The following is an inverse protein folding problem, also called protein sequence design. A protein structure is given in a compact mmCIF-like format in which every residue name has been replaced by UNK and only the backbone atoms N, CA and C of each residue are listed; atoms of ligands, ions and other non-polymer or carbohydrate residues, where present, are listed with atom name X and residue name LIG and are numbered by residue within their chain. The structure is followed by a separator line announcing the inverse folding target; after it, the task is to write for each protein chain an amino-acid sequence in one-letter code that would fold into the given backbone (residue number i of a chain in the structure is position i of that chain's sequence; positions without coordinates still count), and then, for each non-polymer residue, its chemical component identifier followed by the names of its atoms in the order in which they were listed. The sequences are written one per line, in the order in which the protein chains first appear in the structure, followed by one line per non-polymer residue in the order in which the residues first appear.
data_IF_399932700768
#
_entry.id   IF_399932700768
#
_cell.length_a   1.000
_cell.length_b   1.000
_cell.length_c   1.000
_cell.angle_alpha   90.00
_cell.angle_beta   90.00
_cell.angle_gamma   90.00
#
_symmetry.space_group_name_H-M   'P 1'
#
loop_
_entity.id
_entity.type
_entity.pdbx_description
1 polymer ?
#
# COMPACT_ATOMS: atom_id res chain seq x y z
N UNK A 1 7.94 -5.97 -36.26
CA UNK A 1 7.41 -5.09 -34.74
C UNK A 1 8.53 -3.72 -35.13
N UNK A 2 7.40 -2.47 -34.94
CA UNK A 2 8.05 -1.46 -34.99
C UNK A 2 8.17 -0.92 -33.89
N UNK A 3 8.59 -0.91 -32.82
CA UNK A 3 8.80 -0.11 -31.76
C UNK A 3 7.79 1.27 -31.63
N UNK A 4 7.14 1.30 -31.50
CA UNK A 4 5.64 2.73 -31.35
C UNK A 4 6.60 4.05 -30.55
N UNK A 5 7.47 4.39 -30.64
CA UNK A 5 8.14 5.27 -29.76
C UNK A 5 7.38 6.30 -30.14
N UNK A 6 6.70 6.93 -28.81
CA UNK A 6 5.47 7.92 -28.12
C UNK A 6 6.47 8.98 -28.40
N UNK A 7 5.77 10.56 -29.10
CA UNK A 7 6.19 11.91 -29.02
C UNK A 7 6.42 12.37 -27.72
N UNK A 8 7.57 12.44 -27.40
CA UNK A 8 7.95 13.16 -26.18
C UNK A 8 7.28 15.38 -25.71
N UNK A 9 6.93 14.97 -24.68
CA UNK A 9 5.80 15.97 -24.01
C UNK A 9 6.58 17.54 -24.59
N UNK A 10 7.41 17.68 -25.43
CA UNK A 10 7.52 18.79 -26.18
C UNK A 10 7.25 18.64 -27.51
N UNK A 11 7.22 17.52 -27.98
CA UNK A 11 6.92 17.69 -29.15
C UNK A 11 5.01 17.52 -28.86
N UNK A 12 4.42 17.03 -28.31
CA UNK A 12 3.09 16.97 -28.29
C UNK A 12 2.79 18.97 -27.87
N UNK A 13 3.82 19.52 -27.19
CA UNK A 13 3.10 21.09 -26.72
C UNK A 13 3.52 21.50 -27.94
N UNK A 14 4.44 21.42 -28.55
CA UNK A 14 4.80 21.84 -30.20
C UNK A 14 3.36 21.35 -30.83
N UNK A 15 2.99 20.16 -31.02
CA UNK A 15 1.79 20.19 -31.98
C UNK A 15 0.54 20.83 -31.56
N UNK A 16 0.89 21.49 -30.41
CA UNK A 16 -0.80 22.17 -29.83
C UNK A 16 -0.54 23.88 -30.27
N UNK A 17 1.34 24.31 -30.56
CA UNK A 17 1.54 25.68 -30.70
C UNK A 17 1.88 26.27 -32.56
N UNK A 18 2.26 25.28 -32.83
CA UNK A 18 3.24 25.10 -34.48
C UNK A 18 2.70 23.29 -34.61
N UNK A 19 1.58 23.19 -34.99
CA UNK A 19 1.02 21.95 -35.54
C UNK A 19 1.66 21.65 -37.37
N UNK A 20 1.73 22.86 -37.99
CA UNK A 20 2.48 22.68 -39.29
C UNK A 20 4.48 22.42 -39.54
N UNK A 21 4.73 22.43 -38.02
CA UNK A 21 5.73 22.40 -37.96
C UNK A 21 6.33 20.48 -38.12
N UNK A 22 5.52 20.11 -37.04
CA UNK A 22 5.26 18.85 -36.21
C UNK A 22 4.34 17.62 -36.93
N UNK A 23 4.52 17.27 -38.79
CA UNK A 23 2.96 16.67 -39.22
C UNK A 23 2.87 15.19 -38.57
N UNK A 24 3.88 14.68 -38.21
CA UNK A 24 4.18 13.38 -37.91
C UNK A 24 3.76 13.08 -36.64
N UNK A 25 3.53 13.71 -35.51
CA UNK A 25 3.15 14.14 -34.42
C UNK A 25 2.02 14.10 -33.98
N UNK A 26 1.55 15.02 -34.70
CA UNK A 26 -0.40 15.28 -35.07
C UNK A 26 -0.91 14.06 -35.81
N UNK A 27 0.12 13.00 -36.88
CA UNK A 27 -0.83 11.91 -37.34
C UNK A 27 -0.21 10.95 -36.13
N UNK A 28 0.74 10.32 -35.72
CA UNK A 28 0.54 9.75 -34.35
C UNK A 28 -0.31 10.12 -33.39
N UNK A 29 -0.79 11.16 -33.05
CA UNK A 29 -1.62 11.78 -31.98
C UNK A 29 -2.95 11.46 -32.58
N UNK A 30 -3.45 11.37 -33.64
CA UNK A 30 -4.67 10.93 -34.75
C UNK A 30 -4.66 9.49 -34.41
N UNK A 31 -3.53 8.29 -34.55
CA UNK A 31 -3.66 7.05 -34.39
C UNK A 31 -3.61 6.66 -32.80
N UNK A 32 -2.84 7.14 -31.78
CA UNK A 32 -2.98 6.99 -30.82
C UNK A 32 -3.22 7.36 -29.55
N UNK A 33 -4.07 6.75 -28.98
CA UNK A 33 -5.14 7.07 -27.82
C UNK A 33 -4.05 7.67 -26.63
N UNK A 34 -2.88 6.92 -26.30
CA UNK A 34 -2.25 7.87 -25.48
C UNK A 34 -1.94 9.05 -25.34
N UNK A 35 -0.88 9.33 -26.73
CA UNK A 35 -0.92 11.00 -27.28
C UNK A 35 -2.07 11.85 -26.95
N UNK A 36 -3.24 11.21 -27.81
CA UNK A 36 -4.39 12.37 -27.32
C UNK A 36 -4.70 12.32 -25.88
N UNK A 37 -4.41 12.15 -25.38
CA UNK A 37 -4.94 12.39 -23.99
C UNK A 37 -3.92 13.02 -23.15
N UNK A 38 -2.57 12.62 -23.55
CA UNK A 38 -1.79 13.54 -22.90
C UNK A 38 -1.76 14.89 -23.71
N UNK A 39 -2.00 15.40 -24.97
CA UNK A 39 -1.82 16.43 -25.99
C UNK A 39 -3.43 17.57 -25.10
N UNK A 40 -4.57 16.36 -25.10
CA UNK A 40 -5.42 16.95 -24.16
C UNK A 40 -5.52 17.62 -23.06
N UNK A 41 -4.78 17.11 -21.75
CA UNK A 41 -4.07 17.58 -20.77
C UNK A 41 -3.13 18.98 -21.28
N UNK A 42 -2.50 18.64 -21.78
CA UNK A 42 -1.52 20.07 -22.14
C UNK A 42 -2.17 21.36 -22.64
N UNK A 43 -3.30 20.82 -23.43
CA UNK A 43 -4.46 21.81 -23.92
C UNK A 43 -4.85 22.65 -22.99
N UNK A 44 -5.18 22.16 -21.93
CA UNK A 44 -6.19 22.48 -20.23
C UNK A 44 -5.10 23.08 -19.40
N UNK A 45 -4.04 22.71 -19.54
CA UNK A 45 -2.88 23.52 -18.52
C UNK A 45 -2.58 24.90 -19.18
N UNK A 46 -2.52 24.62 -20.85
CA UNK A 46 -1.83 25.84 -21.56
C UNK A 46 -3.26 26.82 -21.80
N UNK A 47 -4.56 26.59 -21.82
CA UNK A 47 -5.75 27.40 -22.04
C UNK A 47 -6.03 28.00 -20.35
N UNK A 48 -6.25 29.15 -20.15
CA UNK A 48 -6.92 29.32 -19.18
C UNK A 48 -8.63 28.92 -19.48
N UNK A 49 -9.37 28.69 -18.39
CA UNK A 49 -10.55 27.99 -18.23
C UNK A 49 -11.54 28.40 -19.22
N UNK A 50 -12.39 27.89 -20.47
CA UNK A 50 -13.45 28.36 -20.59
C UNK A 50 -14.50 27.24 -19.77
N UNK A 51 -15.32 28.42 -19.40
CA UNK A 51 -16.46 27.85 -19.00
C UNK A 51 -17.71 27.72 -19.71
N UNK A 52 -17.99 26.04 -19.42
CA UNK A 52 -19.20 25.42 -19.41
C UNK A 52 -19.28 25.00 -20.42
N UNK A 53 -19.97 23.30 -20.17
CA UNK A 53 -21.14 21.91 -20.62
C UNK A 53 -20.88 21.69 -22.05
N UNK A 54 -20.01 22.43 -22.96
CA UNK A 54 -19.95 22.30 -24.16
C UNK A 54 -18.49 21.12 -24.60
N UNK A 55 -18.03 20.58 -23.99
CA UNK A 55 -16.92 19.93 -23.99
C UNK A 55 -17.29 18.41 -23.80
N UNK A 56 -17.73 18.36 -23.22
CA UNK A 56 -18.42 16.79 -23.03
C UNK A 56 -19.43 16.39 -24.03
N UNK A 57 -20.57 17.17 -24.60
CA UNK A 57 -21.06 17.08 -25.63
C UNK A 57 -20.36 16.86 -27.42
N UNK A 58 -19.09 17.72 -27.37
CA UNK A 58 -18.00 17.49 -28.53
C UNK A 58 -17.41 16.23 -27.97
N UNK A 59 -16.74 15.53 -27.48
CA UNK A 59 -15.87 14.48 -26.68
C UNK A 59 -16.99 13.18 -27.11
N UNK A 60 -18.28 12.80 -26.73
CA UNK A 60 -19.39 12.20 -26.57
C UNK A 60 -19.22 12.36 -28.48
N UNK A 61 -19.49 13.06 -29.16
CA UNK A 61 -19.77 13.17 -30.61
C UNK A 61 -18.43 12.55 -31.35
N UNK A 62 -17.32 12.83 -31.27
CA UNK A 62 -15.92 12.26 -31.51
C UNK A 62 -15.88 10.33 -31.81
N UNK A 63 -16.57 10.53 -30.16
CA UNK A 63 -16.19 8.56 -29.79
C UNK A 63 -17.23 7.88 -30.69
N UNK A 64 -16.28 7.23 -31.01
CA UNK A 64 -16.80 5.54 -31.69
C UNK A 64 -18.24 4.92 -30.16
N UNK A 65 -19.25 5.03 -31.23
CA UNK A 65 -20.75 4.67 -30.14
C UNK A 65 -20.23 3.50 -29.19
N UNK A 66 -20.23 4.28 -27.82
CA UNK A 66 -19.86 3.32 -26.82
C UNK A 66 -21.03 1.82 -26.49
N UNK A 67 -20.26 1.04 -26.36
CA UNK A 67 -21.85 -0.21 -26.23
C UNK A 67 -23.39 0.09 -25.87
N UNK A 68 -24.24 0.21 -25.97
CA UNK A 68 -25.38 0.36 -25.51
C UNK A 68 -25.66 -0.31 -23.75
N UNK A 69 -24.98 -0.91 -23.65
CA UNK A 69 -24.77 -1.27 -22.07
C UNK A 69 -23.96 -0.55 -21.28
N UNK A 70 -23.32 0.55 -21.58
CA UNK A 70 -22.25 1.33 -20.81
C UNK A 70 -23.60 3.09 -20.68
N UNK A 71 -24.31 2.85 -21.80
CA UNK A 71 -25.18 4.13 -21.70
C UNK A 71 -25.93 3.92 -20.20
N UNK A 72 -26.53 2.81 -20.27
CA UNK A 72 -27.79 2.84 -19.41
C UNK A 72 -26.76 2.88 -17.58
N UNK A 73 -25.68 2.35 -17.74
CA UNK A 73 -24.86 2.09 -16.43
C UNK A 73 -24.12 3.92 -15.58
N UNK A 74 -24.71 4.79 -16.78
CA UNK A 74 -23.97 6.30 -16.16
C UNK A 74 -25.73 7.37 -15.66
N UNK A 75 -26.43 6.42 -16.04
CA UNK A 75 -27.32 7.67 -15.48
C UNK A 75 -28.97 6.95 -14.95
N UNK A 76 -28.28 6.36 -13.59
CA UNK A 76 -29.11 6.22 -12.83
C UNK A 76 -28.06 5.63 -11.29
N UNK A 77 -28.32 7.10 -10.62
CA UNK A 77 -28.33 6.76 -9.05
C UNK A 77 -28.77 5.85 -8.40
N UNK A 78 -28.56 4.60 -8.08
CA UNK A 78 -29.41 4.21 -7.08
C UNK A 78 -29.05 3.90 -5.53
N UNK A 79 -30.04 4.17 -4.87
CA UNK A 79 -29.87 4.44 -3.42
C UNK A 79 -29.71 2.30 -2.71
N UNK A 80 -29.02 1.71 -3.96
CA UNK A 80 -28.27 0.37 -3.11
C UNK A 80 -27.14 0.83 -2.41
N UNK A 81 -26.98 0.21 -1.76
CA UNK A 81 -25.64 -0.05 -0.48
C UNK A 81 -24.84 -0.74 -1.49
N UNK A 82 -23.71 -0.63 -1.59
CA UNK A 82 -22.72 -1.57 -1.86
C UNK A 82 -22.40 -2.94 -1.33
N UNK A 83 -22.19 -3.81 -1.88
CA UNK A 83 -21.95 -5.14 -1.66
C UNK A 83 -20.34 -5.78 -1.98
N UNK A 84 -20.04 -6.23 -0.98
CA UNK A 84 -18.38 -6.95 -1.41
C UNK A 84 -18.60 -7.93 -2.77
N UNK A 85 -17.49 -8.03 -3.53
CA UNK A 85 -17.64 -8.64 -5.07
C UNK A 85 -18.29 -7.75 -6.06
N UNK A 86 -18.50 -6.61 -6.17
CA UNK A 86 -19.22 -5.42 -6.71
C UNK A 86 -18.77 -4.36 -7.26
N UNK A 87 -18.58 -3.81 -8.34
CA UNK A 87 -17.91 -2.94 -9.46
C UNK A 87 -19.16 -2.07 -9.54
N UNK A 88 -18.72 -0.25 -8.61
CA UNK A 88 -18.92 0.45 -8.37
C UNK A 88 -18.36 1.79 -9.32
N UNK A 89 -19.33 2.60 -9.62
CA UNK A 89 -18.47 4.17 -9.85
C UNK A 89 -18.67 4.69 -8.96
N UNK A 90 -17.44 5.17 -8.45
CA UNK A 90 -17.45 5.78 -7.05
C UNK A 90 -17.04 7.58 -7.77
N UNK A 91 -16.79 8.59 -6.68
CA UNK A 91 -16.33 9.65 -6.88
C UNK A 91 -18.10 10.69 -6.80
N UNK A 92 -17.42 12.56 -7.01
CA UNK A 92 -18.05 13.37 -6.40
C UNK A 92 -17.98 14.23 -7.87
N UNK A 93 -17.02 15.23 -8.11
CA UNK A 93 -16.49 15.86 -9.36
C UNK A 93 -16.06 14.85 -10.34
N UNK A 94 -14.95 14.18 -10.38
CA UNK A 94 -14.31 12.77 -10.74
C UNK A 94 -15.15 11.79 -10.81
N UNK A 95 -15.11 10.50 -11.70
CA UNK A 95 -15.76 9.41 -11.26
C UNK A 95 -14.46 8.44 -11.68
N UNK A 96 -14.62 7.19 -10.58
CA UNK A 96 -13.84 6.30 -10.76
C UNK A 96 -14.46 5.08 -10.91
N UNK A 97 -14.24 3.73 -10.96
CA UNK A 97 -14.71 2.39 -11.13
C UNK A 97 -13.80 2.05 -10.18
N UNK A 98 -14.70 1.36 -9.22
CA UNK A 98 -13.62 0.64 -8.10
C UNK A 98 -14.88 -0.53 -7.93
N UNK A 99 -13.89 -1.99 -7.43
CA UNK A 99 -14.24 -3.10 -6.98
C UNK A 99 -13.87 -2.68 -5.11
N UNK A 100 -15.47 -3.32 -5.07
CA UNK A 100 -15.46 -3.29 -3.49
C UNK A 100 -15.08 -4.84 -3.04
N UNK A 101 -14.04 -4.22 -1.82
CA UNK A 101 -13.48 -5.43 -1.31
C UNK A 101 -14.64 -6.02 0.37
N UNK A 102 -14.67 -5.16 0.93
CA UNK A 102 -15.23 -5.03 2.32
C UNK A 102 -16.09 -3.90 2.42
N UNK A 103 -17.09 -4.54 3.08
CA UNK A 103 -17.91 -2.85 3.93
C UNK A 103 -17.87 -3.20 5.57
N UNK A 104 -17.71 -1.98 6.08
CA UNK A 104 -17.61 -1.86 7.64
C UNK A 104 -18.75 -1.50 8.36
N UNK A 105 -19.44 -1.69 9.64
CA UNK A 105 -20.75 -1.50 10.09
C UNK A 105 -20.85 0.19 10.30
N UNK A 106 -19.54 1.24 9.91
CA UNK A 106 -19.28 2.15 10.24
C UNK A 106 -19.90 3.54 9.08
N UNK A 107 -19.97 2.68 7.73
CA UNK A 107 -20.17 3.50 6.62
C UNK A 107 -18.92 3.66 5.82
N UNK A 108 -17.99 2.90 6.01
CA UNK A 108 -16.73 2.59 5.40
C UNK A 108 -16.71 1.44 4.11
N UNK A 109 -16.12 1.33 3.11
CA UNK A 109 -16.10 0.62 2.24
C UNK A 109 -14.33 0.30 2.01
N UNK A 110 -13.56 -0.67 2.07
CA UNK A 110 -12.53 -1.22 1.37
C UNK A 110 -12.85 -1.19 0.03
N UNK A 111 -11.83 -0.97 -0.92
CA UNK A 111 -12.16 -0.69 -2.29
C UNK A 111 -10.78 -0.78 -2.88
N UNK A 112 -10.93 -1.53 -4.17
CA UNK A 112 -10.11 -1.36 -5.33
C UNK A 112 -10.36 -0.51 -6.32
N UNK A 113 -9.13 0.28 -6.93
CA UNK A 113 -9.90 1.05 -7.99
C UNK A 113 -9.38 0.37 -9.11
N UNK A 114 -10.69 0.01 -10.38
CA UNK A 114 -10.30 -0.43 -11.40
C UNK A 114 -9.66 0.29 -12.49
N UNK A 115 -9.03 0.19 -13.55
CA UNK A 115 -8.87 0.88 -14.56
C UNK A 115 -8.96 0.40 -15.78
N UNK A 116 -9.61 0.90 -17.25
CA UNK A 116 -9.36 0.37 -18.16
C UNK A 116 -8.69 0.16 -19.23
N UNK A 117 -7.23 1.11 -18.93
CA UNK A 117 -5.96 0.65 -19.50
C UNK A 117 -4.90 -0.35 -18.35
N UNK A 118 -5.29 -1.47 -19.31
CA UNK A 118 -4.41 -2.74 -18.80
C UNK A 118 -2.15 -2.37 -19.01
N UNK A 119 -2.05 -1.06 -19.64
CA UNK A 119 -0.48 -1.41 -19.22
C UNK A 119 -0.59 -0.44 -18.29
N UNK A 120 -1.14 0.31 -17.89
CA UNK A 120 -1.11 1.13 -16.43
C UNK A 120 -0.89 -0.24 -15.06
N UNK A 121 -1.42 -1.62 -15.38
CA UNK A 121 -1.14 -2.46 -14.42
C UNK A 121 0.36 -2.64 -14.19
N UNK A 122 1.02 -2.90 -12.98
CA UNK A 122 2.09 -3.54 -12.41
C UNK A 122 1.75 -4.68 -11.90
N UNK A 123 2.93 -5.35 -11.04
CA UNK A 123 3.51 -6.78 -10.34
C UNK A 123 2.34 -6.82 -8.89
N UNK A 124 1.47 -5.51 -8.84
CA UNK A 124 0.87 -5.35 -7.32
C UNK A 124 -0.70 -5.10 -8.40
N UNK A 125 -1.12 -5.48 -9.26
CA UNK A 125 -2.27 -5.64 -9.89
C UNK A 125 -2.80 -6.55 -10.13
N UNK A 126 -4.08 -7.03 -10.10
CA UNK A 126 -4.84 -8.15 -10.65
C UNK A 126 -4.95 -7.91 -12.30
N UNK A 127 -4.49 -8.25 -13.45
CA UNK A 127 -4.83 -8.25 -14.73
C UNK A 127 -6.13 -9.11 -15.22
N UNK A 128 -7.70 -8.42 -15.58
CA UNK A 128 -8.98 -9.18 -15.76
C UNK A 128 -9.21 -9.35 -17.39
N UNK A 129 -9.66 -10.53 -17.47
CA UNK A 129 -10.24 -10.37 -18.93
C UNK A 129 -11.17 -10.05 -19.19
N UNK A 130 -12.16 -9.42 -20.45
CA UNK A 130 -13.08 -8.93 -20.62
C UNK A 130 -14.27 -9.75 -20.63
N UNK A 131 -14.34 -11.17 -20.85
CA UNK A 131 -14.84 -12.55 -19.94
C UNK A 131 -15.37 -12.00 -19.06
N UNK A 132 -14.62 -11.62 -18.02
CA UNK A 132 -14.75 -12.31 -16.59
C UNK A 132 -15.15 -10.54 -15.83
N UNK A 133 -15.08 -9.41 -17.10
CA UNK A 133 -15.91 -8.30 -16.75
C UNK A 133 -17.45 -8.12 -16.71
N UNK A 134 -17.72 -7.32 -16.02
CA UNK A 134 -19.57 -6.62 -16.10
C UNK A 134 -19.48 -5.74 -17.01
N UNK A 135 -18.27 -5.16 -17.69
CA UNK A 135 -18.08 -4.28 -18.88
C UNK A 135 -17.80 -4.83 -20.24
N UNK A 136 -17.66 -5.72 -20.29
CA UNK A 136 -16.93 -7.01 -21.58
C UNK A 136 -15.78 -6.03 -21.98
N UNK A 137 -15.02 -5.43 -21.41
CA UNK A 137 -13.57 -4.94 -21.70
C UNK A 137 -12.36 -5.47 -20.59
N UNK A 138 -11.38 -5.77 -21.22
CA UNK A 138 -10.19 -5.77 -20.65
C UNK A 138 -9.74 -5.01 -19.12
N UNK A 139 -9.64 -5.28 -17.25
CA UNK A 139 -9.56 -4.16 -16.68
C UNK A 139 -8.21 -4.99 -15.90
N UNK A 140 -7.81 -3.62 -15.26
CA UNK A 140 -6.53 -4.41 -13.89
C UNK A 140 -7.45 -3.13 -12.83
N UNK A 141 -7.03 -4.52 -11.62
CA UNK A 141 -7.70 -3.96 -10.38
C UNK A 141 -5.81 -3.39 -9.73
N UNK A 142 -5.79 -2.37 -9.28
CA UNK A 142 -5.12 -1.65 -8.60
C UNK A 142 -4.51 -2.10 -7.45
N UNK A 143 -4.52 -3.52 -6.90
CA UNK A 143 -4.43 -3.62 -5.24
C UNK A 143 -3.80 -2.65 -4.73
N UNK A 144 -2.60 -2.36 -5.19
CA UNK A 144 -1.54 -1.08 -3.99
C UNK A 144 -1.78 0.11 -3.93
N UNK A 145 -3.05 0.49 -5.01
CA UNK A 145 -3.81 1.48 -4.35
C UNK A 145 -4.96 1.47 -4.17
N UNK A 146 -5.32 0.16 -3.09
CA UNK A 146 -6.65 0.16 -2.22
C UNK A 146 -6.51 1.04 -1.26
N UNK A 147 -7.91 1.23 -1.27
CA UNK A 147 -7.95 2.57 0.05
C UNK A 147 -9.60 1.94 0.71
N UNK A 148 -9.38 3.21 2.04
CA UNK A 148 -11.06 3.03 2.42
C UNK A 148 -11.58 4.37 1.93
N UNK A 149 -12.74 4.29 1.55
CA UNK A 149 -13.85 5.08 1.16
C UNK A 149 -15.16 5.47 2.38
N UNK A 150 -15.82 6.19 2.18
CA UNK A 150 -17.10 6.67 2.46
C UNK A 150 -18.08 5.95 1.88
N UNK A 151 -19.62 5.47 2.45
CA UNK A 151 -20.24 4.95 1.41
C UNK A 151 -20.82 5.67 0.20
N UNK A 152 -21.04 7.16 0.90
CA UNK A 152 -21.59 8.29 0.25
C UNK A 152 -20.88 8.67 -1.28
N UNK A 153 -19.40 8.12 -1.70
CA UNK A 153 -18.61 8.11 -2.37
C UNK A 153 -19.53 7.16 -3.69
N UNK A 154 -20.17 6.28 -3.57
CA UNK A 154 -20.52 5.10 -4.22
C UNK A 154 -21.83 5.95 -5.50
N UNK A 155 -21.70 6.35 -6.72
CA UNK A 155 -22.67 6.20 -7.45
C UNK A 155 -23.62 5.88 -8.07
N UNK A 156 -22.98 4.30 -8.97
CA UNK A 156 -24.07 3.47 -9.62
C UNK A 156 -23.01 1.86 -9.15
N UNK A 157 -24.22 1.14 -9.41
CA UNK A 157 -23.40 -0.47 -9.06
C UNK A 157 -23.24 -0.29 -10.89
N UNK A 158 -22.45 -0.90 -11.68
CA UNK A 158 -21.93 -1.67 -12.80
C UNK A 158 -22.16 -2.77 -12.83
N UNK A 159 -22.10 -3.90 -11.95
CA UNK A 159 -21.78 -5.46 -11.70
C UNK A 159 -21.06 -6.30 -10.83
N UNK A 160 -21.27 -7.32 -10.99
CA UNK A 160 -20.74 -8.11 -10.09
C UNK A 160 -19.16 -8.63 -10.63
N UNK A 161 -18.06 -8.77 -9.84
CA UNK A 161 -16.44 -9.22 -10.30
C UNK A 161 -16.19 -10.28 -9.08
N UNK A 162 -16.03 -11.31 -9.36
CA UNK A 162 -15.64 -12.50 -8.59
C UNK A 162 -13.40 -12.32 -8.55
N UNK A 163 -13.44 -11.26 -8.19
CA UNK A 163 -11.76 -11.56 -7.78
C UNK A 163 -10.75 -11.37 -6.42
N UNK A 164 -11.89 -12.06 -5.99
CA UNK A 164 -11.19 -11.96 -4.23
C UNK A 164 -10.35 -12.49 -3.81
N UNK A 165 -10.19 -14.07 -4.25
CA UNK A 165 -9.03 -14.77 -4.20
C UNK A 165 -7.90 -14.54 -4.91
N UNK A 166 -7.68 -13.77 -5.68
CA UNK A 166 -6.51 -12.78 -7.02
C UNK A 166 -6.15 -11.82 -6.23
N UNK A 167 -6.59 -10.74 -5.31
CA UNK A 167 -6.73 -9.95 -4.72
C UNK A 167 -5.99 -10.25 -2.99
N UNK A 168 -6.49 -11.35 -2.38
CA UNK A 168 -6.04 -11.99 -1.09
C UNK A 168 -4.77 -12.52 -1.82
N UNK A 169 -4.43 -12.90 -2.66
CA UNK A 169 -2.93 -13.79 -2.95
C UNK A 169 -1.99 -12.95 -3.30
N UNK A 170 -2.55 -11.49 -4.32
CA UNK A 170 -1.45 -10.09 -4.38
C UNK A 170 -0.77 -9.57 -2.73
N UNK A 171 -1.93 -9.56 -1.61
CA UNK A 171 -2.08 -9.26 -0.41
C UNK A 171 -0.89 -9.62 0.31
N UNK A 172 -0.90 -11.32 -0.09
CA UNK A 172 -0.56 -12.19 0.57
C UNK A 172 1.40 -12.42 0.38
N UNK A 173 1.57 -11.76 -1.15
CA UNK A 173 2.91 -11.97 -2.06
C UNK A 173 3.58 -10.82 -1.28
N UNK A 174 2.78 -9.61 -1.34
CA UNK A 174 3.57 -7.98 -0.73
C UNK A 174 3.65 -8.10 0.77
N UNK A 175 3.06 -8.98 1.73
CA UNK A 175 3.45 -9.11 2.95
C UNK A 175 4.38 -10.14 2.97
N UNK A 176 4.66 -11.45 2.30
CA UNK A 176 5.38 -12.67 2.53
C UNK A 176 7.18 -11.66 1.65
N UNK A 177 6.97 -10.66 0.73
CA UNK A 177 8.17 -10.33 0.56
C UNK A 177 8.12 -10.72 -1.35
N UNK A 178 7.20 -11.90 -1.56
CA UNK A 178 7.39 -12.92 -2.99
C UNK A 178 6.51 -12.23 -4.05
N UNK A 179 6.50 -12.72 -5.05
CA UNK A 179 6.22 -12.62 -6.85
C UNK A 179 4.73 -13.41 -5.98
N UNK A 180 3.18 -12.82 -6.91
CA UNK A 180 2.35 -13.13 -6.37
C UNK A 180 2.49 -14.30 -7.67
N UNK A 181 1.65 -15.60 -7.44
CA UNK A 181 1.98 -16.46 -8.15
C UNK A 181 0.66 -17.18 -8.69
N UNK A 182 0.91 -17.69 -9.63
CA UNK A 182 -0.78 -18.45 -10.50
C UNK A 182 -2.25 -17.46 -10.58
N UNK A 183 -1.56 -15.94 -10.87
CA UNK A 183 -2.69 -15.37 -10.95
C UNK A 183 -2.03 -13.75 -12.08
N UNK A 184 -2.56 -13.09 -13.31
CA UNK A 184 -2.06 -12.86 -14.25
C UNK A 184 -1.79 -11.22 -13.42
N UNK A 185 -0.34 -10.54 -13.63
CA UNK A 185 -0.39 -9.85 -13.35
C UNK A 185 0.59 -8.93 -14.22
N UNK A 186 0.32 -7.09 -13.72
CA UNK A 186 0.87 -6.57 -15.09
C UNK A 186 2.67 -6.46 -14.66
N UNK A 187 3.36 -6.33 -15.34
CA UNK A 187 5.00 -6.12 -15.33
C UNK A 187 5.48 -5.43 -14.31
N UNK A 188 6.45 -6.27 -13.98
CA UNK A 188 6.84 -5.44 -12.38
C UNK A 188 7.55 -3.85 -13.18
N UNK A 189 7.64 -3.25 -12.27
CA UNK A 189 8.09 -1.77 -11.95
C UNK A 189 9.82 -1.77 -11.73
N UNK A 190 10.25 -1.47 -12.79
CA UNK A 190 12.17 -1.53 -12.35
C UNK A 190 13.04 -0.53 -12.80
N UNK A 191 12.00 1.12 -12.63
CA UNK A 191 12.67 1.97 -12.95
C UNK A 191 11.86 3.15 -12.02
N UNK A 192 12.54 3.86 -11.31
CA UNK A 192 11.41 4.60 -10.36
C UNK A 192 11.24 6.00 -11.03
N UNK A 193 11.94 6.39 -12.67
CA UNK A 193 10.87 7.30 -13.72
C UNK A 193 9.83 6.71 -14.19
N UNK A 194 9.21 5.27 -13.87
CA UNK A 194 8.33 4.86 -14.22
C UNK A 194 6.66 5.23 -14.05
N UNK A 195 6.20 6.01 -15.36
CA UNK A 195 5.16 6.72 -15.04
C UNK A 195 3.72 5.89 -14.58
N UNK A 196 3.84 4.90 -14.56
CA UNK A 196 3.20 4.20 -13.37
C UNK A 196 3.08 4.30 -12.06
N UNK A 197 4.09 5.02 -11.54
CA UNK A 197 4.19 5.27 -10.68
C UNK A 197 3.60 6.80 -10.09
N UNK A 198 3.87 7.65 -10.95
CA UNK A 198 3.24 8.83 -11.33
C UNK A 198 1.24 8.90 -11.31
N UNK A 199 1.03 7.79 -11.99
CA UNK A 199 -0.48 7.20 -12.20
C UNK A 199 -0.65 6.68 -10.75
N UNK A 200 -0.03 6.23 -10.21
CA UNK A 200 -0.52 5.40 -8.94
C UNK A 200 -0.12 6.68 -7.74
N UNK A 201 0.13 7.64 -7.86
CA UNK A 201 -0.40 8.72 -6.88
C UNK A 201 -1.59 9.65 -7.36
N UNK A 202 -1.44 9.91 -8.44
CA UNK A 202 -2.42 10.47 -8.87
C UNK A 202 -3.90 9.61 -8.90
N UNK A 203 -4.05 8.53 -8.98
CA UNK A 203 -5.06 7.82 -8.43
C UNK A 203 -5.54 7.87 -7.02
N UNK A 204 -4.12 7.71 -5.83
CA UNK A 204 -4.37 7.75 -4.52
C UNK A 204 -4.79 9.28 -4.10
N UNK A 205 -4.76 10.28 -4.27
CA UNK A 205 -4.84 11.37 -4.62
C UNK A 205 -6.32 11.85 -4.63
N UNK A 206 -6.88 11.31 -5.83
CA UNK A 206 -8.46 11.11 -6.59
C UNK A 206 -9.19 10.50 -5.05
N UNK A 207 -8.71 9.30 -4.74
CA UNK A 207 -9.15 8.55 -3.32
C UNK A 207 -9.25 8.55 -2.09
N UNK A 208 -8.05 9.34 -1.96
CA UNK A 208 -7.95 10.43 -1.07
C UNK A 208 -8.88 11.07 -0.50
N UNK A 209 -9.92 11.92 -1.67
CA UNK A 209 -10.66 12.92 -1.50
C UNK A 209 -12.30 12.51 -1.04
N UNK A 210 -11.96 10.70 -0.95
CA UNK A 210 -13.27 10.26 -0.45
C UNK A 210 -13.14 9.47 0.00
N UNK A 211 -12.01 9.75 1.15
CA UNK A 211 -11.96 9.15 2.55
C UNK A 211 -12.88 9.42 3.48
N UNK A 212 -12.88 8.69 4.15
CA UNK A 212 -14.59 8.78 5.54
C UNK A 212 -13.92 9.79 6.33
N UNK A 213 -12.41 10.78 6.01
CA UNK A 213 -12.40 12.24 6.67
C UNK A 213 -12.39 12.86 6.11
N UNK A 214 -12.15 12.68 5.00
CA UNK A 214 -12.37 14.28 3.89
C UNK A 214 -13.81 13.91 3.32
N UNK A 215 -14.36 13.01 3.69
CA UNK A 215 -15.72 13.02 3.07
C UNK A 215 -16.74 13.80 3.67
N UNK A 216 -16.40 13.73 5.33
CA UNK A 216 -17.44 14.33 6.42
C UNK A 216 -16.56 16.07 6.51
N UNK A 217 -15.97 16.04 6.28
CA UNK A 217 -14.96 17.71 6.18
C UNK A 217 -15.68 18.58 5.26
N UNK A 218 -15.74 18.41 4.12
CA UNK A 218 -16.95 18.77 3.12
C UNK A 218 -18.65 19.24 3.36
N UNK A 219 -18.89 17.84 4.12
CA UNK A 219 -19.98 18.30 4.15
C UNK A 219 -20.52 18.90 5.36
N UNK A 220 -19.57 19.68 6.33
CA UNK A 220 -19.64 20.12 7.56
C UNK A 220 -19.15 21.67 7.22
N UNK A 221 -18.77 22.10 5.80
CA UNK A 221 -18.59 23.35 5.41
C UNK A 221 -19.71 23.63 4.49
N UNK A 222 -21.06 23.46 3.99
CA UNK A 222 -21.79 23.55 2.98
C UNK A 222 -21.55 24.71 2.62
N UNK A 223 -21.14 25.62 2.94
CA UNK A 223 -20.51 27.24 2.23
C UNK A 223 -19.33 27.51 0.80
N UNK A 224 -18.55 26.40 0.97
CA UNK A 224 -17.60 26.28 0.37
C UNK A 224 -17.59 25.65 -0.81
N UNK A 225 -18.58 25.43 -1.57
CA UNK A 225 -19.49 25.02 -2.93
C UNK A 225 -19.71 25.80 -3.95
N UNK A 226 -19.83 27.20 -3.37
CA UNK A 226 -19.84 28.53 -4.69
C UNK A 226 -18.98 29.29 -3.95
N UNK A 227 -18.57 30.32 -5.04
CA UNK A 227 -18.24 31.54 -5.33
C UNK A 227 -16.97 32.59 -4.20
N UNK A 228 -15.54 32.65 -4.70
CA UNK A 228 -14.73 33.66 -4.20
C UNK A 228 -15.03 34.24 -2.97
N UNK A 229 -13.85 34.14 -1.80
CA UNK A 229 -14.00 34.68 -1.12
C UNK A 229 -13.19 35.68 -1.24
N UNK A 230 -13.22 36.67 -0.44
CA UNK A 230 -12.30 37.92 -0.14
C UNK A 230 -11.25 37.58 0.88
N UNK A 231 -10.12 37.64 0.67
CA UNK A 231 -9.43 37.32 1.52
C UNK A 231 -9.27 38.47 2.94
N UNK A 232 -9.48 37.74 4.07
CA UNK A 232 -9.58 38.59 5.21
C UNK A 232 -9.99 37.48 6.33
N UNK A 233 -8.72 36.88 7.07
CA UNK A 233 -8.61 36.65 8.70
C UNK A 233 -9.34 35.05 8.94
N UNK A 234 -8.47 34.35 7.89
CA UNK A 234 -8.89 32.53 8.93
C UNK A 234 -7.19 32.37 9.26
N UNK A 235 -7.00 32.92 10.69
CA UNK A 235 -6.11 32.17 11.60
C UNK A 235 -7.01 30.94 12.52
N UNK A 236 -6.87 30.02 12.16
CA UNK A 236 -6.93 28.99 14.21
C UNK A 236 -7.64 28.06 13.89
N UNK A 237 -8.69 27.81 13.27
CA UNK A 237 -10.07 27.10 13.58
C UNK A 237 -10.23 25.91 12.37
N UNK A 238 -9.11 25.16 11.34
CA UNK A 238 -9.36 24.06 10.64
C UNK A 238 -8.33 23.12 11.11
N UNK A 239 -7.64 22.48 11.99
CA UNK A 239 -7.39 21.29 12.00
C UNK A 239 -7.97 20.38 13.08
N UNK A 240 -8.60 19.85 12.55
CA UNK A 240 -9.42 18.82 13.71
C UNK A 240 -8.13 18.42 14.35
N UNK A 241 -8.47 18.85 15.75
CA UNK A 241 -6.82 18.71 16.78
C UNK A 241 -6.81 17.05 17.37
N UNK A 242 -6.11 16.59 18.28
CA UNK A 242 -5.67 15.36 18.49
C UNK A 242 -6.68 14.62 19.28
N UNK A 243 -7.58 15.54 20.08
CA UNK A 243 -9.02 14.85 19.94
C UNK A 243 -10.20 13.70 19.01
N UNK A 244 -9.85 14.95 18.13
CA UNK A 244 -10.87 14.57 16.70
C UNK A 244 -10.25 13.23 16.22
N UNK A 245 -9.02 13.31 16.41
CA UNK A 245 -8.40 11.80 15.64
C UNK A 245 -8.58 10.76 16.63
N UNK A 246 -8.44 10.77 17.75
CA UNK A 246 -8.51 9.82 18.86
C UNK A 246 -9.98 9.50 18.87
N UNK A 247 -11.24 10.27 18.65
CA UNK A 247 -12.67 10.11 18.73
C UNK A 247 -12.50 9.33 17.23
N UNK A 248 -12.19 9.74 16.42
CA UNK A 248 -12.59 8.62 14.84
C UNK A 248 -12.10 7.30 14.92
N UNK A 249 -10.71 7.16 15.44
CA UNK A 249 -10.12 6.27 15.33
C UNK A 249 -10.82 5.32 16.41
N UNK A 250 -11.36 5.86 17.58
CA UNK A 250 -11.89 4.76 19.01
C UNK A 250 -13.93 4.32 17.83
N UNK A 251 -14.08 4.98 17.34
CA UNK A 251 -15.23 5.29 16.91
C UNK A 251 -15.19 3.56 15.52
N UNK A 252 -14.35 3.76 14.57
CA UNK A 252 -13.91 2.45 13.44
C UNK A 252 -12.82 1.65 14.40
N UNK A 253 -12.20 1.72 15.50
CA UNK A 253 -11.83 0.37 15.79
C UNK A 253 -12.26 0.41 17.43
N UNK A 254 -12.92 -0.94 17.43
CA UNK A 254 -13.57 -1.27 18.63
C UNK A 254 -12.70 -2.00 19.42
N UNK A 255 -11.93 -1.46 20.69
CA UNK A 255 -10.73 -1.81 21.53
C UNK A 255 -9.88 -1.53 21.33
N UNK A 256 -9.66 -0.09 20.18
CA UNK A 256 -8.47 0.43 19.99
C UNK A 256 -7.55 0.98 21.80
N UNK A 257 -6.37 1.14 22.04
CA UNK A 257 -6.15 2.22 23.27
C UNK A 257 -5.13 2.51 22.81
N UNK A 258 -5.71 4.19 23.24
CA UNK A 258 -4.78 4.99 22.52
C UNK A 258 -4.36 5.79 23.91
N UNK A 259 -3.15 5.94 23.84
CA UNK A 259 -2.14 6.62 24.99
C UNK A 259 -1.61 7.39 24.37
N UNK A 260 -2.03 8.54 25.44
CA UNK A 260 -0.68 9.97 25.42
C UNK A 260 0.67 9.93 25.53
N UNK A 261 1.64 9.80 25.04
CA UNK A 261 3.11 9.79 25.58
C UNK A 261 3.86 10.51 25.78
N UNK A 262 4.48 10.21 26.78
CA UNK A 262 5.77 11.43 26.43
C UNK A 262 6.77 11.96 25.80
N UNK A 263 6.49 13.42 25.52
CA UNK A 263 7.07 13.93 23.77
C UNK A 263 8.63 13.45 24.06
N UNK A 264 9.06 12.61 22.81
CA UNK A 264 9.59 12.36 22.96
C UNK A 264 10.34 12.64 21.44
N UNK A 265 11.60 14.31 21.32
CA UNK A 265 12.12 14.65 20.22
C UNK A 265 13.26 13.45 19.41
N UNK A 266 13.13 13.48 18.19
CA UNK A 266 14.27 13.21 17.23
C UNK A 266 14.55 13.56 16.03
N UNK A 267 15.54 14.41 15.94
CA UNK A 267 16.43 14.91 14.62
C UNK A 267 16.02 14.14 13.42
N UNK A 268 15.17 14.78 12.15
CA UNK A 268 14.71 14.26 10.90
C UNK A 268 15.99 15.07 10.07
N UNK A 269 16.67 14.75 9.82
CA UNK A 269 17.72 15.26 8.75
C UNK A 269 18.62 16.64 9.45
N UNK A 270 19.10 18.05 8.52
CA UNK A 270 19.25 18.98 9.23
C UNK A 270 17.86 19.78 9.81
N UNK A 271 17.06 19.76 8.90
CA UNK A 271 15.95 20.72 9.71
C UNK A 271 14.43 20.70 9.90
N UNK A 272 14.44 19.27 10.34
CA UNK A 272 13.17 18.79 10.85
C UNK A 272 13.72 17.76 12.15
N UNK A 273 12.20 17.77 12.82
CA UNK A 273 12.49 17.21 14.04
C UNK A 273 11.22 16.51 13.98
N UNK A 274 10.91 15.19 14.40
CA UNK A 274 9.94 14.76 14.79
C UNK A 274 9.29 14.33 16.11
N UNK A 275 8.25 14.94 16.55
CA UNK A 275 7.86 14.78 18.26
C UNK A 275 7.02 13.32 17.99
N UNK A 276 7.01 12.49 19.17
CA UNK A 276 6.25 11.74 19.49
C UNK A 276 4.91 12.23 20.51
N UNK A 277 3.92 11.93 19.79
CA UNK A 277 2.54 12.25 20.38
C UNK A 277 1.25 11.80 20.36
N UNK A 278 1.64 9.88 20.31
CA UNK A 278 0.72 9.04 20.52
C UNK A 278 1.11 7.95 20.69
N UNK A 279 0.77 7.07 21.29
CA UNK A 279 0.83 5.37 20.97
C UNK A 279 -0.63 5.02 20.33
N UNK A 280 -0.59 4.00 19.55
CA UNK A 280 -1.86 3.36 19.10
C UNK A 280 -1.83 2.04 18.94
N UNK A 281 -2.73 1.25 20.37
CA UNK A 281 -2.44 -0.49 20.32
C UNK A 281 -3.93 -0.91 19.81
N UNK A 282 -4.03 -1.76 18.82
CA UNK A 282 -4.56 -2.28 18.63
C UNK A 282 -4.62 -4.15 18.49
N UNK A 283 -5.32 -4.93 19.30
CA UNK A 283 -5.01 -6.21 19.59
C UNK A 283 -3.69 -6.43 19.60
N UNK A 284 -2.78 -7.06 18.76
CA UNK A 284 -1.12 -7.16 19.17
C UNK A 284 -0.15 -6.41 18.45
N UNK A 285 -0.73 -5.13 17.32
CA UNK A 285 -0.17 -4.26 17.29
C UNK A 285 -0.06 -2.91 17.14
N UNK A 286 1.05 -2.05 17.67
CA UNK A 286 1.21 -1.21 18.31
C UNK A 286 2.28 -0.16 17.01
N UNK A 287 1.29 0.99 17.20
CA UNK A 287 1.82 1.80 16.26
C UNK A 287 2.38 3.32 17.18
N UNK A 288 3.56 3.75 17.11
CA UNK A 288 3.74 5.35 17.33
C UNK A 288 3.55 6.45 16.36
N UNK A 289 2.80 7.05 16.99
CA UNK A 289 2.32 8.25 16.23
C UNK A 289 3.78 9.40 16.67
N UNK A 290 4.22 10.03 15.36
CA UNK A 290 4.95 10.89 15.64
C UNK A 290 4.45 12.19 14.68
N UNK A 291 4.50 13.59 15.24
CA UNK A 291 4.07 14.71 14.16
C UNK A 291 5.74 15.38 14.28
N UNK A 292 5.59 15.69 12.80
CA UNK A 292 6.77 16.00 11.69
C UNK A 292 6.53 17.53 11.77
N UNK A 293 7.65 17.97 12.54
CA UNK A 293 7.67 19.88 12.49
C UNK A 293 9.22 19.84 11.54
N UNK A 294 8.91 21.37 10.72
CA UNK A 294 9.46 21.33 10.00
C UNK A 294 10.31 23.04 9.86
N UNK A 295 11.37 23.09 10.15
CA UNK A 295 11.76 24.21 11.07
C UNK A 295 12.16 25.71 10.44
N UNK A 296 11.45 25.59 8.63
CA UNK A 296 11.77 26.61 7.85
C UNK A 296 10.20 27.05 7.31
N UNK A 297 10.24 28.08 6.51
CA UNK A 297 9.21 28.75 5.21
C UNK A 297 8.69 27.92 4.54
N UNK A 298 9.67 27.56 3.58
CA UNK A 298 9.55 26.66 2.76
C UNK A 298 10.73 25.58 2.38
N UNK A 299 10.24 24.59 2.94
CA UNK A 299 11.13 23.35 3.39
C UNK A 299 11.05 22.56 2.23
N UNK A 300 11.74 22.13 1.76
CA UNK A 300 12.18 20.31 0.66
C UNK A 300 11.03 19.26 1.91
N UNK A 301 10.06 18.60 1.77
CA UNK A 301 10.02 17.14 2.54
C UNK A 301 11.48 16.73 2.61
N UNK A 302 11.66 16.49 4.14
CA UNK A 302 12.63 15.38 4.52
C UNK A 302 12.39 14.39 3.96
N UNK A 303 13.00 13.39 3.04
CA UNK A 303 13.71 12.44 2.45
C UNK A 303 13.26 10.89 3.39
N UNK A 304 12.98 10.02 2.65
CA UNK A 304 12.49 8.80 3.38
C UNK A 304 13.84 8.28 3.72
N UNK A 305 14.75 7.97 3.59
CA UNK A 305 15.69 7.75 4.43
C UNK A 305 16.20 8.52 5.70
N UNK A 306 16.07 9.79 5.89
CA UNK A 306 16.48 10.77 6.48
C UNK A 306 15.12 10.24 7.58
N UNK A 307 13.51 10.14 7.13
CA UNK A 307 12.57 9.80 7.92
C UNK A 307 12.61 8.20 8.58
N UNK A 308 13.22 7.21 7.86
CA UNK A 308 13.15 5.87 8.31
C UNK A 308 14.30 5.94 9.28
N UNK A 309 15.54 6.53 9.20
CA UNK A 309 16.25 7.10 10.42
C UNK A 309 16.05 7.24 11.45
N UNK A 310 14.83 8.13 11.87
CA UNK A 310 14.15 8.91 12.65
C UNK A 310 13.31 7.65 13.60
N UNK A 311 12.67 6.81 12.39
CA UNK A 311 11.52 6.26 13.30
C UNK A 311 12.52 4.97 13.45
N UNK A 312 13.74 4.77 13.22
CA UNK A 312 14.14 3.46 13.83
C UNK A 312 14.79 4.21 14.96
N UNK A 313 15.39 5.40 15.61
CA UNK A 313 15.47 5.84 16.65
C UNK A 313 14.48 5.72 17.71
N UNK A 314 12.75 5.86 16.99
CA UNK A 314 11.65 5.78 17.96
C UNK A 314 11.48 4.56 18.36
N UNK A 315 11.64 3.33 17.27
CA UNK A 315 11.92 1.74 17.38
C UNK A 315 12.39 1.29 18.63
N UNK A 316 13.89 1.93 18.54
CA UNK A 316 14.96 1.43 20.08
C UNK A 316 13.97 1.75 21.07
N UNK A 317 13.85 3.07 21.36
CA UNK A 317 12.73 3.44 22.63
C UNK A 317 12.01 2.40 23.42
N UNK A 318 10.99 1.63 22.15
CA UNK A 318 9.99 1.06 22.25
C UNK A 318 9.83 0.01 21.29
N UNK A 319 10.93 -1.18 21.76
CA UNK A 319 11.14 -2.20 21.15
C UNK A 319 9.81 -3.34 20.97
N UNK A 320 8.41 -2.97 21.32
CA UNK A 320 7.21 -3.53 21.40
C UNK A 320 6.09 -3.19 20.63
N UNK A 321 6.73 -2.06 19.66
CA UNK A 321 6.04 -1.21 18.54
C UNK A 321 6.15 -1.98 17.54
N UNK A 322 5.38 -1.76 16.39
CA UNK A 322 5.58 -2.59 15.26
C UNK A 322 5.41 -1.81 13.81
N UNK A 323 5.56 -0.13 14.36
CA UNK A 323 5.02 0.63 12.99
C UNK A 323 5.38 1.89 13.65
N UNK A 324 5.81 3.35 12.89
CA UNK A 324 5.75 4.22 12.92
C UNK A 324 5.25 5.10 12.04
N UNK A 325 4.25 6.07 12.27
CA UNK A 325 3.56 7.11 11.50
C UNK A 325 3.50 8.01 11.75
N UNK A 326 4.67 8.61 11.13
CA UNK A 326 5.02 10.04 10.48
C UNK A 326 3.78 11.01 10.14
N UNK A 327 3.33 11.85 10.93
CA UNK A 327 2.33 12.95 10.61
C UNK A 327 2.60 14.60 10.40
N UNK A 328 2.19 14.86 9.66
CA UNK A 328 2.46 16.63 9.16
C UNK A 328 0.98 17.51 9.49
N UNK A 329 1.00 18.10 10.42
CA UNK A 329 -0.05 19.31 11.29
C UNK A 329 -0.47 20.03 9.90
N UNK A 330 -1.35 19.00 9.10
CA UNK A 330 -1.98 20.05 8.20
C UNK A 330 -3.38 19.66 7.99
N UNK A 331 -4.26 20.14 6.99
CA UNK A 331 -5.45 19.80 7.05
C UNK A 331 -5.56 18.15 6.09
N UNK A 332 -6.61 17.14 7.21
CA UNK A 332 -6.69 15.53 7.05
C UNK A 332 -5.21 15.03 7.11
N UNK A 333 -4.49 15.92 8.04
CA UNK A 333 -2.83 15.04 8.79
C UNK A 333 -2.62 14.08 7.60
N UNK A 334 -1.68 14.64 6.93
CA UNK A 334 -1.18 13.70 5.73
C UNK A 334 0.11 12.68 6.50
N UNK A 335 -0.32 11.72 6.18
CA UNK A 335 0.92 10.49 7.13
C UNK A 335 1.08 9.78 6.27
N UNK A 336 2.80 9.23 6.64
CA UNK A 336 3.68 8.25 6.29
C UNK A 336 3.46 7.03 6.95
N UNK A 337 3.54 5.62 7.01
CA UNK A 337 3.74 4.92 7.97
C UNK A 337 5.52 4.35 7.42
N UNK A 338 6.05 3.45 8.41
CA UNK A 338 6.85 2.81 8.38
C UNK A 338 7.20 2.01 9.45
N UNK A 339 6.80 0.06 8.65
CA UNK A 339 6.79 -0.62 9.60
C UNK A 339 7.95 -0.83 9.66
N UNK A 340 8.46 -1.22 11.22
CA UNK A 340 9.74 -2.19 11.64
C UNK A 340 10.73 -3.07 10.60
N UNK A 341 9.71 -3.45 9.83
CA UNK A 341 10.66 -4.88 8.80
C UNK A 341 11.15 -3.42 7.75
N UNK A 342 10.57 -2.36 7.16
CA UNK A 342 10.63 -1.67 6.06
C UNK A 342 11.64 -0.74 6.56
N UNK A 343 12.31 -0.42 7.89
CA UNK A 343 13.73 0.72 8.24
C UNK A 343 14.50 0.31 7.95
N UNK A 344 14.56 -1.31 7.18
CA UNK A 344 16.18 -1.39 6.70
C UNK A 344 16.63 -1.54 5.62
N UNK A 345 17.77 -0.88 5.20
CA UNK A 345 17.40 -1.64 3.51
C UNK A 345 17.87 -3.01 2.98
N UNK A 346 16.90 -3.34 1.78
CA UNK A 346 16.45 -4.78 1.56
C UNK A 346 17.35 -4.74 0.04
N UNK A 347 17.27 -6.29 0.15
CA UNK A 347 17.76 -6.35 -1.47
C UNK A 347 16.36 -6.82 -2.10
N UNK A 348 15.13 -6.17 -3.01
CA UNK A 348 14.11 -6.26 -3.58
C UNK A 348 14.87 -7.54 -4.42
N UNK A 349 13.47 -8.86 -3.92
CA UNK A 349 13.62 -10.08 -5.21
C UNK A 349 12.84 -9.70 -6.57
N UNK A 350 13.34 -10.16 -7.27
CA UNK A 350 14.63 -10.94 -7.78
C UNK A 350 15.80 -10.33 -8.58
N UNK A 351 15.00 -9.02 -8.86
CA UNK A 351 16.42 -7.68 -9.24
C UNK A 351 17.76 -7.46 -8.52
N UNK A 352 17.63 -7.84 -7.50
CA UNK A 352 18.76 -7.58 -6.58
C UNK A 352 19.05 -6.63 -5.71
N UNK A 353 18.50 -5.28 -6.34
CA UNK A 353 18.25 -3.57 -5.88
C UNK A 353 18.44 -3.61 -5.00
N UNK A 354 18.97 -2.62 -3.80
CA UNK A 354 19.05 -2.45 -2.89
C UNK A 354 17.98 -1.11 -2.78
N UNK A 355 16.92 -1.40 -2.49
CA UNK A 355 16.10 -0.27 -1.76
C UNK A 355 15.72 0.10 -0.54
N UNK A 356 15.77 1.95 -0.77
CA UNK A 356 16.03 2.08 0.72
C UNK A 356 14.73 1.79 1.52
N UNK A 357 14.45 2.08 2.77
CA UNK A 357 13.82 2.19 3.44
C UNK A 357 12.72 3.00 3.03
N UNK A 358 11.49 2.21 2.76
CA UNK A 358 10.37 3.12 2.11
C UNK A 358 8.99 3.22 2.83
N UNK A 359 8.11 4.33 3.08
CA UNK A 359 6.82 3.65 3.93
C UNK A 359 5.94 2.94 2.79
N UNK A 360 5.59 2.03 3.78
CA UNK A 360 4.44 1.09 3.36
C UNK A 360 2.95 1.57 3.19
N UNK A 361 2.52 3.03 3.49
CA UNK A 361 1.46 3.74 3.15
C UNK A 361 2.02 5.14 3.14
N UNK A 362 1.42 5.81 2.42
CA UNK A 362 1.68 7.38 2.24
C UNK A 362 0.07 7.50 1.70
N UNK A 363 0.18 8.97 1.40
CA UNK A 363 -1.09 9.91 0.81
C UNK A 363 -2.38 9.72 1.44
N UNK A 364 -2.49 9.15 2.15
CA UNK A 364 -3.66 9.14 3.18
C UNK A 364 -3.96 10.05 4.55
N UNK A 365 -4.84 10.24 5.76
CA UNK A 365 -4.41 11.03 6.81
C UNK A 365 -4.52 9.78 7.38
N UNK A 366 -3.69 10.23 9.27
CA UNK A 366 -3.43 9.68 10.13
C UNK A 366 -4.54 8.56 10.72
N UNK A 367 -5.82 8.71 10.42
CA UNK A 367 -6.84 8.14 11.08
C UNK A 367 -7.18 6.75 9.88
N UNK A 368 -7.00 7.08 8.86
CA UNK A 368 -7.08 6.14 7.95
C UNK A 368 -5.83 5.34 7.44
N UNK A 369 -4.63 5.86 7.55
CA UNK A 369 -3.33 5.17 7.52
C UNK A 369 -3.36 4.50 8.71
N UNK A 370 -3.64 4.68 9.91
CA UNK A 370 -3.68 4.04 11.34
C UNK A 370 -4.86 2.63 11.28
N UNK A 371 -6.27 2.81 10.93
CA UNK A 371 -7.06 1.47 10.57
C UNK A 371 -6.87 1.06 9.33
N UNK A 372 -6.08 1.07 8.44
CA UNK A 372 -5.69 0.45 7.10
C UNK A 372 -4.41 -0.27 7.61
N UNK A 373 -3.60 0.16 8.47
CA UNK A 373 -2.50 -0.80 9.17
C UNK A 373 -2.66 -1.64 9.75
N UNK A 374 -3.30 -1.20 11.21
CA UNK A 374 -3.50 -2.26 12.09
C UNK A 374 -4.78 -3.46 11.67
N UNK A 375 -6.08 -2.79 10.80
CA UNK A 375 -6.60 -3.84 10.02
C UNK A 375 -5.71 -4.58 9.58
N UNK A 376 -5.11 -4.42 8.95
CA UNK A 376 -4.05 -5.34 7.61
C UNK A 376 -2.82 -6.71 8.62
N UNK A 377 -2.49 -5.96 9.50
CA UNK A 377 -1.37 -6.59 10.75
C UNK A 377 -2.60 -7.47 11.66
N UNK A 378 -3.39 -7.01 11.86
CA UNK A 378 -4.60 -7.99 12.74
C UNK A 378 -4.32 -9.60 12.08
N UNK A 379 -4.15 -10.53 12.36
CA UNK A 379 -4.21 -12.22 11.53
C UNK A 379 -5.80 -11.88 11.54
N UNK A 380 -6.27 -11.59 10.73
CA UNK A 380 -7.75 -12.03 11.10
C UNK A 380 -8.37 -13.36 11.87
N UNK A 381 -8.70 -12.81 12.88
CA UNK A 381 -9.28 -13.83 13.40
C UNK A 381 -10.51 -14.45 12.95
N UNK A 382 -11.32 -13.81 12.33
CA UNK A 382 -12.69 -13.78 11.56
C UNK A 382 -12.58 -14.54 10.47
N UNK A 383 -10.96 -14.58 9.97
CA UNK A 383 -10.68 -15.98 8.98
C UNK A 383 -10.06 -17.22 9.30
N UNK A 384 -10.48 -17.04 11.10
CA UNK A 384 -10.29 -18.60 11.47
C UNK A 384 -12.08 -19.18 11.70
N UNK A 385 -12.05 -19.65 10.44
CA UNK A 385 -13.45 -20.30 10.32
C UNK A 385 -13.61 -21.70 11.99
N UNK A 386 -12.93 -21.30 12.55
CA UNK A 386 -12.99 -22.04 14.33
C UNK A 386 -13.91 -20.97 15.14
N UNK A 387 -15.34 -21.60 15.48
CA UNK A 387 -15.99 -20.91 16.09
C UNK A 387 -15.11 -20.83 17.45
N UNK A 388 -14.76 -19.50 18.06
CA UNK A 388 -14.70 -19.11 18.94
C UNK A 388 -15.15 -20.10 19.74
N UNK A 389 -14.55 -20.83 20.44
CA UNK A 389 -14.41 -22.11 21.20
C UNK A 389 -15.34 -21.64 22.95
N UNK A 390 -16.54 -21.48 22.98
CA UNK A 390 -17.25 -20.83 24.07
C UNK A 390 -16.67 -21.52 25.60
N UNK A 391 -15.44 -21.77 25.86
CA UNK A 391 -14.98 -22.24 26.82
C UNK A 391 -13.51 -21.44 26.36
N UNK A 392 -12.90 -20.85 26.96
CA UNK A 392 -11.52 -21.05 26.97
C UNK A 392 -10.92 -22.54 27.73
N UNK A 393 -10.93 -23.33 27.71
CA UNK A 393 -10.75 -24.89 27.87
C UNK A 393 -9.42 -24.29 29.31
N UNK A 394 -9.42 -25.00 30.28
CA UNK A 394 -7.83 -24.44 31.07
C UNK A 394 -7.35 -25.79 30.52
N UNK A 395 -6.82 -25.70 29.48
CA UNK A 395 -5.46 -26.56 28.95
C UNK A 395 -4.70 -25.90 29.47
N UNK A 396 -4.07 -26.91 30.73
CA UNK A 396 -2.93 -26.35 31.16
C UNK A 396 -1.76 -25.87 30.44
N UNK A 397 -0.91 -25.08 31.00
CA UNK A 397 0.36 -24.57 29.81
C UNK A 397 1.34 -25.92 29.86
N UNK A 398 1.31 -26.99 30.47
CA UNK A 398 2.08 -28.10 30.81
C UNK A 398 1.69 -28.62 29.44
N UNK A 399 0.09 -29.04 28.88
CA UNK A 399 -0.16 -29.52 27.64
C UNK A 399 0.21 -28.49 26.85
N UNK A 400 -0.10 -27.79 26.32
CA UNK A 400 0.41 -26.37 25.38
C UNK A 400 1.84 -26.88 24.95
N UNK A 401 2.90 -26.53 26.20
CA UNK A 401 3.94 -26.81 26.05
C UNK A 401 4.45 -28.47 25.34
N UNK A 402 3.82 -29.38 26.02
CA UNK A 402 3.37 -30.55 25.66
C UNK A 402 3.55 -30.80 23.94
N UNK A 403 2.35 -30.23 23.71
CA UNK A 403 1.92 -30.20 22.40
C UNK A 403 3.15 -29.33 21.44
N UNK A 404 3.89 -28.20 21.59
CA UNK A 404 4.43 -27.47 20.63
C UNK A 404 5.83 -28.55 20.82
N UNK A 405 6.55 -29.02 22.06
CA UNK A 405 7.59 -30.01 22.14
C UNK A 405 7.73 -31.00 21.22
N UNK A 406 6.19 -31.89 21.26
CA UNK A 406 6.27 -32.77 20.13
C UNK A 406 5.85 -32.43 18.72
N UNK A 407 5.62 -31.02 18.55
CA UNK A 407 5.17 -31.06 17.46
C UNK A 407 6.72 -30.06 16.72
N UNK A 408 7.53 -29.38 17.81
CA UNK A 408 8.75 -28.84 17.49
C UNK A 408 10.21 -30.25 17.39
N UNK A 409 9.63 -31.53 17.89
CA UNK A 409 10.13 -32.87 17.85
C UNK A 409 10.18 -33.51 16.26
N UNK A 410 8.74 -33.33 15.86
CA UNK A 410 8.37 -33.74 14.88
C UNK A 410 9.15 -33.15 13.60
N UNK A 411 8.96 -31.85 13.50
CA UNK A 411 9.99 -31.09 12.59
C UNK A 411 11.14 -31.69 12.44
N UNK A 412 11.60 -31.40 13.57
CA UNK A 412 13.26 -31.71 13.69
C UNK A 412 13.77 -33.18 13.32
N UNK A 413 12.58 -33.70 13.63
CA UNK A 413 12.78 -35.28 13.19
C UNK A 413 12.44 -35.37 11.56
N UNK A 414 12.05 -34.76 10.70
CA UNK A 414 11.67 -34.51 9.49
C UNK A 414 12.65 -33.85 8.73
N UNK A 415 13.17 -33.16 9.40
CA UNK A 415 14.32 -32.13 8.74
C UNK A 415 15.32 -33.24 8.71
N UNK A 416 15.80 -33.82 9.99
CA UNK A 416 17.15 -34.52 10.31
C UNK A 416 16.64 -35.69 9.28
N UNK A 417 15.21 -36.38 8.80
CA UNK A 417 15.28 -36.81 7.70
C UNK A 417 15.74 -36.87 6.28
N UNK A 418 15.20 -35.31 6.27
CA UNK A 418 16.05 -34.53 5.20
C UNK A 418 17.02 -34.69 4.68
N UNK A 419 18.08 -34.28 6.07
CA UNK A 419 19.43 -34.58 6.35
C UNK A 419 20.20 -35.98 6.20
N UNK A 420 19.17 -37.17 5.68
CA UNK A 420 19.36 -38.52 5.41
C UNK A 420 19.70 -38.44 3.81
N UNK A 421 19.63 -37.45 3.22
CA UNK A 421 19.91 -37.85 1.29
C UNK A 421 20.72 -38.69 1.45
N UNK A 422 20.58 -39.51 0.70
CA UNK A 422 21.51 -40.81 0.16
C UNK A 422 23.28 -39.58 -0.68
N UNK A 423 23.06 -38.95 -1.18
CA UNK A 423 24.19 -38.14 -1.57
C UNK A 423 24.63 -37.46 -0.11
N UNK A 424 23.99 -36.80 0.52
CA UNK A 424 24.54 -36.42 2.04
C UNK A 424 25.43 -37.19 2.48
N UNK A 425 24.91 -38.06 2.81
CA UNK A 425 25.29 -39.62 3.51
C UNK A 425 27.20 -40.46 2.50
N UNK A 426 26.76 -40.36 0.98
CA UNK A 426 28.04 -40.44 0.45
C UNK A 426 28.91 -39.21 0.74
N UNK A 427 28.75 -38.08 0.82
CA UNK A 427 29.84 -36.66 0.92
C UNK A 427 30.30 -37.39 2.39
N UNK A 428 29.63 -37.91 3.36
CA UNK A 428 29.75 -37.77 4.61
C UNK A 428 30.77 -39.33 5.16
N UNK A 429 30.36 -40.33 4.24
CA UNK A 429 31.56 -41.99 3.89
C UNK A 429 32.73 -41.47 3.27
N UNK A 430 32.87 -39.73 2.85
CA UNK A 430 34.25 -39.68 1.72
C UNK A 430 34.96 -38.82 2.25
N UNK A 431 34.80 -38.34 3.67
CA UNK A 431 35.44 -37.72 5.28
C UNK A 431 36.51 -38.23 5.43
N UNK A 432 37.54 -37.85 5.74
CA UNK A 432 38.53 -38.62 6.22
C UNK A 432 38.27 -38.83 7.75
N UNK A 433 38.86 -40.25 8.21
CA UNK A 433 38.10 -40.99 9.82
C UNK A 433 38.26 -40.00 11.04
N UNK A 434 38.92 -39.22 10.70
CA UNK A 434 39.19 -37.99 11.93
C UNK A 434 38.48 -37.01 12.05
N UNK A 435 37.54 -36.13 10.89
CA UNK A 435 36.81 -35.65 10.65
C UNK A 435 35.38 -35.79 11.48
N UNK A 436 34.96 -36.97 11.42
CA UNK A 436 33.52 -37.18 12.65
C UNK A 436 33.76 -37.15 13.66
N UNK A 437 34.71 -37.25 14.50
CA UNK A 437 35.56 -37.09 16.05
C UNK A 437 35.51 -35.18 15.97
N UNK A 438 35.78 -34.73 15.17
CA UNK A 438 35.96 -33.07 15.31
C UNK A 438 34.81 -32.61 15.28
N UNK A 439 33.57 -32.93 14.00
CA UNK A 439 32.35 -32.47 14.02
C UNK A 439 31.54 -32.58 15.41
N UNK A 440 31.99 -34.05 15.76
CA UNK A 440 31.35 -34.32 17.30
C UNK A 440 31.55 -33.30 18.45
N UNK A 441 32.54 -33.29 18.52
CA UNK A 441 33.40 -32.19 19.77
C UNK A 441 32.84 -31.09 19.29
N UNK A 442 33.20 -30.14 17.75
CA UNK A 442 32.42 -29.37 17.61
C UNK A 442 30.78 -29.10 17.97
N UNK A 443 29.55 -29.74 17.63
CA UNK A 443 28.50 -29.85 18.08
C UNK A 443 28.54 -30.17 19.60
N UNK A 444 28.78 -30.92 20.18
CA UNK A 444 29.11 -31.04 21.51
C UNK A 444 29.44 -29.05 22.51
N UNK A 445 30.10 -28.88 21.92
CA UNK A 445 31.16 -27.88 22.37
C UNK A 445 29.94 -26.80 21.87
N UNK A 446 29.20 -26.23 20.77
CA UNK A 446 28.36 -25.39 20.35
C UNK A 446 26.94 -25.54 21.43
N UNK A 447 26.43 -27.01 21.73
CA UNK A 447 25.60 -27.51 22.87
C UNK A 447 25.88 -26.74 23.96
N UNK A 448 27.26 -26.50 24.63
CA UNK A 448 27.39 -26.55 25.99
C UNK A 448 27.69 -24.70 26.41
N UNK A 449 28.56 -24.01 25.33
CA UNK A 449 28.86 -23.13 25.52
C UNK A 449 28.99 -21.84 24.26
N UNK A 450 28.18 -21.90 23.36
CA UNK A 450 27.68 -21.49 22.26
C UNK A 450 28.89 -21.01 21.16
N UNK A 451 28.00 -20.99 20.00
CA UNK A 451 29.03 -20.78 18.58
C UNK A 451 30.47 -20.18 18.57
N UNK A 452 30.42 -18.93 19.03
CA UNK A 452 31.60 -18.72 18.78
C UNK A 452 33.13 -18.84 19.72
N UNK A 453 32.76 -19.86 21.26
CA UNK A 453 33.89 -20.37 21.64
C UNK A 453 33.96 -21.72 21.22
N UNK A 454 33.10 -22.56 20.38
CA UNK A 454 33.68 -23.70 19.60
C UNK A 454 33.78 -23.57 18.29
N UNK A 455 33.86 -22.40 17.84
CA UNK A 455 34.95 -21.90 16.50
C UNK A 455 35.98 -21.65 16.62
N UNK A 456 36.48 -20.90 18.02
CA UNK A 456 37.93 -20.61 18.63
C UNK A 456 38.65 -22.36 19.01
N UNK A 457 38.32 -23.10 19.48
CA UNK A 457 38.86 -24.24 19.42
C UNK A 457 38.93 -25.05 18.73
N UNK A 458 37.62 -24.73 17.42
CA UNK A 458 38.05 -25.84 15.96
C UNK A 458 39.49 -25.18 15.34
N UNK A 459 39.45 -24.03 15.53
CA UNK A 459 40.67 -22.90 14.39
C UNK A 459 41.54 -22.64 15.41
N UNK A 460 41.73 -23.16 17.04
CA UNK A 460 43.04 -23.56 17.59
C UNK A 460 43.64 -24.65 17.35
N UNK A 461 43.15 -25.95 16.87
CA UNK A 461 43.61 -27.31 16.64
C UNK A 461 43.91 -27.16 15.49
N UNK A 462 43.68 -26.15 14.17
CA UNK A 462 44.37 -25.93 13.22
C UNK A 462 45.57 -25.37 12.92
N UNK A 463 45.71 -24.52 14.14
CA UNK A 463 46.99 -23.87 14.25
C UNK A 463 48.16 -24.53 14.85
N UNK A 464 47.97 -25.57 15.31
CA UNK A 464 49.13 -26.56 15.84
C UNK A 464 49.96 -27.79 15.26
N UNK A 465 49.95 -27.37 13.78
CA UNK A 465 50.74 -28.49 13.07
C UNK A 465 51.29 -27.34 12.01
#
# INVERSE_FOLDING_TARGET
MTIHVHPSSSELLAAIHEPDRVPLVVEHVGDCLACRVRLSRLREAAEPEPTGEGTFQRIMAASTPLPDVITGLVTVGTNERPQPNQVWRIGRDEALLAWVRRIFDDGVAEVVPLVLDNELADQHSVLIRADATPVGTEMAAIVAVRTHIHVGAFLNRIGELDISREVAEILTAVKEGRRPSGIPVGPPIEDDDDQRLEYRQALRDLLARLSPSAWLDDEADPESSSHEAPAANLTESYAGGLDSIKEQLSERLRGIHIADSLPVTVAVGSLAHATRILNVTYLDATVIVVQLHVDDEDPAEPDNASLAQACASFLEGEPGADAVAVAVRQEGWPTRLFPSSYLRTAHLLPTGVITGPEPSLSGLGLVDILCKHLDGTSRAWELLDEPARSKIGTKSIRQVAVGHAASSIEKITKDGKRALQVAKKTAWQSLPDDLDQQVANFVAAVARNGVEEAMADLLGELSGD
#
